data_IF_624065773619
#
_entry.id   IF_624065773619
#
_cell.length_a   1.000
_cell.length_b   1.000
_cell.length_c   1.000
_cell.angle_alpha   90.00
_cell.angle_beta   90.00
_cell.angle_gamma   90.00
#
_symmetry.space_group_name_H-M   'P 1'
#
loop_
_entity.id
_entity.type
_entity.pdbx_description
1 polymer ?
#
# COMPACT_ATOMS: atom_id res chain seq x y z
N UNK A 1 -12.93 12.17 17.77
CA UNK A 1 -14.15 12.07 17.14
C UNK A 1 -14.53 11.01 16.46
N UNK A 2 -15.39 10.32 16.83
CA UNK A 2 -16.37 9.20 15.76
C UNK A 2 -17.58 9.53 15.59
N UNK A 3 -17.78 8.89 14.25
CA UNK A 3 -19.01 9.49 13.24
C UNK A 3 -19.65 8.28 12.80
N UNK A 4 -21.21 8.49 12.82
CA UNK A 4 -21.53 7.31 12.17
C UNK A 4 -21.94 7.52 10.69
N UNK A 5 -21.71 6.52 10.13
CA UNK A 5 -21.83 6.16 8.47
C UNK A 5 -22.78 5.32 7.90
N UNK A 6 -23.87 5.42 7.30
CA UNK A 6 -24.82 4.37 6.88
C UNK A 6 -24.50 4.15 5.30
N UNK A 7 -24.17 3.00 4.88
CA UNK A 7 -23.67 2.28 3.57
C UNK A 7 -24.47 0.98 3.00
N UNK A 8 -24.87 1.08 2.36
CA UNK A 8 -25.67 -0.11 1.26
C UNK A 8 -24.08 -1.03 0.25
N UNK A 9 -24.38 -2.40 1.15
CA UNK A 9 -23.48 -3.17 0.40
C UNK A 9 -24.38 -4.37 -0.48
N UNK A 10 -23.58 -4.68 -1.55
CA UNK A 10 -24.00 -5.54 -2.16
C UNK A 10 -24.04 -6.92 -1.30
N UNK A 11 -24.71 -8.34 -1.56
CA UNK A 11 -24.86 -9.20 -0.78
C UNK A 11 -23.29 -9.84 -0.93
N UNK A 12 -22.82 -10.09 -2.23
CA UNK A 12 -21.01 -10.23 -2.38
C UNK A 12 -20.17 -9.58 -1.41
N UNK A 13 -20.45 -8.39 -1.65
CA UNK A 13 -19.14 -7.64 -0.69
C UNK A 13 -19.66 -7.86 1.15
N UNK A 14 -20.75 -8.56 1.50
CA UNK A 14 -21.89 -8.42 2.99
C UNK A 14 -20.76 -10.07 2.90
N UNK A 15 -21.16 -10.78 2.22
CA UNK A 15 -20.31 -11.99 2.29
C UNK A 15 -18.65 -12.01 2.56
N UNK A 16 -18.11 -11.19 1.55
CA UNK A 16 -16.25 -10.71 2.18
C UNK A 16 -16.24 -10.23 2.99
N UNK A 17 -17.21 -9.32 3.78
CA UNK A 17 -16.95 -8.36 4.91
C UNK A 17 -17.36 -9.53 6.41
N UNK A 18 -18.55 -10.49 6.37
CA UNK A 18 -18.47 -11.58 7.48
C UNK A 18 -17.26 -12.59 7.15
N UNK A 19 -16.25 -13.18 6.16
CA UNK A 19 -15.70 -13.91 6.13
C UNK A 19 -14.02 -13.38 6.30
N UNK A 20 -14.40 -11.99 6.43
CA UNK A 20 -12.51 -11.23 7.21
C UNK A 20 -13.64 -11.15 8.46
N UNK A 21 -14.37 -11.11 8.97
CA UNK A 21 -14.90 -10.81 10.72
C UNK A 21 -14.66 -12.32 11.00
N UNK A 22 -15.31 -13.45 10.24
CA UNK A 22 -15.05 -14.52 11.22
C UNK A 22 -13.73 -14.91 11.09
N UNK A 23 -12.91 -15.00 9.92
CA UNK A 23 -11.31 -15.31 9.85
C UNK A 23 -10.87 -14.53 11.15
N UNK A 24 -10.76 -13.53 11.22
CA UNK A 24 -10.05 -12.64 11.88
C UNK A 24 -10.81 -12.49 13.62
N UNK A 25 -12.11 -13.47 13.94
CA UNK A 25 -12.38 -13.40 15.31
C UNK A 25 -12.79 -12.00 15.01
N UNK A 26 -13.44 -10.84 14.65
CA UNK A 26 -13.90 -9.32 14.82
C UNK A 26 -15.17 -9.47 14.60
N UNK A 27 -16.22 -8.17 15.08
CA UNK A 27 -17.05 -8.21 14.63
C UNK A 27 -17.21 -7.31 13.00
N UNK A 28 -18.49 -7.23 12.41
CA UNK A 28 -18.55 -7.00 11.52
C UNK A 28 -18.19 -5.29 10.89
N UNK A 29 -18.53 -4.35 12.33
CA UNK A 29 -18.04 -3.11 11.80
C UNK A 29 -16.74 -2.67 11.78
N UNK A 30 -15.70 -3.61 12.93
CA UNK A 30 -13.99 -3.85 13.29
C UNK A 30 -13.58 -4.37 11.66
N UNK A 31 -14.37 -5.36 11.37
CA UNK A 31 -13.59 -5.62 9.95
C UNK A 31 -13.95 -4.24 9.00
N UNK A 32 -15.28 -3.92 8.53
CA UNK A 32 -15.21 -2.81 7.71
C UNK A 32 -13.98 -1.80 8.38
N UNK A 33 -13.95 -1.10 9.21
CA UNK A 33 -12.92 -0.15 10.03
C UNK A 33 -11.57 -0.41 9.84
N UNK A 34 -10.64 -2.21 9.83
CA UNK A 34 -9.89 -2.90 9.49
C UNK A 34 -9.77 -2.21 7.76
N UNK A 35 -10.55 -2.60 7.09
CA UNK A 35 -11.10 -2.49 5.41
C UNK A 35 -10.75 -1.26 5.18
N UNK A 36 -11.60 -0.26 5.40
CA UNK A 36 -11.10 1.38 5.51
C UNK A 36 -10.05 1.67 5.41
N UNK A 37 -9.05 1.31 6.92
CA UNK A 37 -8.03 1.97 6.93
C UNK A 37 -6.82 1.25 6.28
N UNK A 38 -7.31 -0.08 5.68
CA UNK A 38 -6.27 -0.56 4.91
C UNK A 38 -6.05 0.04 3.59
N UNK A 39 -7.89 0.69 2.73
CA UNK A 39 -7.75 1.53 1.53
C UNK A 39 -7.26 2.60 1.82
N UNK A 40 -7.75 3.47 2.72
CA UNK A 40 -6.91 4.73 3.15
C UNK A 40 -5.77 4.82 3.07
N UNK A 41 -5.15 3.44 3.80
CA UNK A 41 -3.40 3.67 3.38
C UNK A 41 -2.67 3.47 2.40
N UNK A 42 -3.84 2.45 1.55
CA UNK A 42 -3.00 1.97 0.17
C UNK A 42 -3.07 3.24 -0.91
N UNK A 43 -4.66 4.30 -0.37
CA UNK A 43 -4.63 5.17 -1.47
C UNK A 43 -3.32 6.23 -1.04
N UNK A 44 -2.97 6.48 0.06
CA UNK A 44 -2.03 7.56 0.51
C UNK A 44 -0.50 7.02 -0.25
N UNK A 45 -0.67 6.02 -0.19
CA UNK A 45 0.62 5.59 -0.59
C UNK A 45 0.92 5.28 -2.09
N UNK A 46 -0.49 5.12 -2.93
CA UNK A 46 -0.35 5.23 -4.62
C UNK A 46 -0.41 6.86 -4.32
N UNK A 47 -0.63 7.67 -3.97
CA UNK A 47 -0.62 9.55 -3.95
C UNK A 47 0.49 9.50 -3.79
N UNK A 48 1.35 9.51 -2.88
CA UNK A 48 2.71 10.34 -2.32
C UNK A 48 3.41 9.67 -3.36
N UNK A 49 3.56 8.42 -4.40
CA UNK A 49 4.32 7.69 -5.20
C UNK A 49 4.07 8.44 -6.53
N UNK A 50 2.91 8.57 -6.62
CA UNK A 50 2.68 9.86 -7.90
C UNK A 50 3.04 11.22 -7.77
N UNK A 51 3.27 11.73 -6.78
CA UNK A 51 3.72 12.99 -6.11
C UNK A 51 5.40 12.56 -6.02
N UNK A 52 5.58 11.88 -6.32
CA UNK A 52 6.98 11.73 -6.41
C UNK A 52 7.56 11.39 -7.62
N UNK A 53 6.82 10.54 -8.32
CA UNK A 53 7.02 10.67 -9.53
C UNK A 53 7.17 12.02 -10.59
N UNK A 54 5.98 12.91 -10.20
CA UNK A 54 5.72 14.07 -10.95
C UNK A 54 6.57 15.20 -10.15
N UNK A 55 7.92 15.25 -9.57
CA UNK A 55 8.45 15.84 -8.56
C UNK A 55 8.08 16.67 -7.42
N UNK A 56 6.93 16.99 -6.98
CA UNK A 56 5.95 17.32 -6.27
C UNK A 56 6.13 17.68 -4.88
N UNK A 57 6.87 16.34 -4.54
CA UNK A 57 7.43 16.20 -3.20
C UNK A 57 8.54 15.63 -3.11
N UNK A 58 9.75 16.39 -2.22
CA UNK A 58 11.17 15.42 -1.97
C UNK A 58 10.53 13.93 -0.90
N UNK A 59 11.02 12.75 -1.30
CA UNK A 59 10.90 11.17 -0.51
C UNK A 59 10.89 11.33 0.74
N UNK A 60 11.34 12.10 1.64
CA UNK A 60 10.58 12.42 3.05
C UNK A 60 9.33 13.16 3.09
N UNK A 61 9.28 13.97 2.40
CA UNK A 61 7.42 14.31 2.71
C UNK A 61 6.72 13.82 1.42
N UNK A 62 6.90 13.10 1.18
CA UNK A 62 6.05 11.66 -0.14
C UNK A 62 6.24 10.46 1.30
N UNK A 63 7.27 10.39 2.31
CA UNK A 63 7.03 9.39 3.12
C UNK A 63 6.16 9.75 4.64
N UNK A 64 6.26 11.29 4.42
CA UNK A 64 5.72 11.64 6.03
C UNK A 64 3.87 11.46 5.16
N UNK A 65 3.25 11.86 3.63
CA UNK A 65 2.32 11.67 3.43
C UNK A 65 1.83 10.66 3.17
N UNK A 66 2.78 9.46 3.42
CA UNK A 66 2.08 8.14 2.82
C UNK A 66 2.23 7.30 4.68
N UNK A 67 2.51 8.28 5.61
CA UNK A 67 2.73 7.62 6.86
C UNK A 67 3.63 6.92 7.23
N UNK A 68 4.56 6.57 6.21
CA UNK A 68 5.81 6.01 6.08
C UNK A 68 6.93 6.02 7.41
N UNK A 69 7.58 5.48 7.63
CA UNK A 69 9.28 6.40 7.93
C UNK A 69 9.98 6.16 6.35
N UNK A 70 11.32 6.93 6.61
CA UNK A 70 11.78 7.82 5.13
C UNK A 70 12.53 6.47 4.46
N UNK A 71 12.87 5.20 5.42
CA UNK A 71 13.68 4.15 4.71
C UNK A 71 12.07 2.68 4.14
N UNK A 72 11.10 2.91 4.97
CA UNK A 72 10.32 1.81 4.07
C UNK A 72 10.12 2.55 2.89
N UNK A 73 9.79 3.96 2.60
CA UNK A 73 9.07 4.73 1.28
C UNK A 73 10.16 4.67 0.58
N UNK A 74 11.52 4.62 0.85
CA UNK A 74 12.64 4.29 0.24
C UNK A 74 13.01 2.35 -0.53
N UNK A 75 12.65 2.09 0.79
CA UNK A 75 12.40 0.09 -0.25
C UNK A 75 11.48 0.60 -1.38
N UNK A 76 10.08 1.10 -0.75
CA UNK A 76 9.42 0.86 -1.51
C UNK A 76 9.38 1.50 -3.37
N UNK A 77 9.91 2.17 -3.51
CA UNK A 77 10.62 3.05 -4.57
C UNK A 77 11.31 2.48 -5.51
N UNK A 78 12.41 1.79 -4.19
CA UNK A 78 13.59 0.81 -5.11
C UNK A 78 12.70 -0.16 -5.43
N UNK A 79 11.31 -1.05 -4.96
CA UNK A 79 10.92 -2.34 -5.61
C UNK A 79 10.26 -1.72 -7.05
N UNK A 80 9.50 -0.59 -6.91
CA UNK A 80 9.26 0.00 -8.14
C UNK A 80 10.19 0.86 -8.80
N UNK A 81 11.41 -0.06 -8.97
CA UNK A 81 12.63 0.53 -9.65
C UNK A 81 12.49 2.22 -10.42
N UNK A 82 11.77 2.95 -9.45
CA UNK A 82 11.56 4.74 -9.46
C UNK A 82 12.61 5.32 -8.65
N UNK A 83 13.53 4.61 -7.98
CA UNK A 83 14.88 4.98 -7.61
C UNK A 83 16.05 3.90 -7.81
N UNK A 84 17.30 4.08 -8.38
CA UNK A 84 18.33 2.90 -8.72
C UNK A 84 19.26 3.43 -7.43
N UNK A 85 20.37 2.28 -6.93
CA UNK A 85 19.72 1.64 -6.82
C UNK A 85 21.05 1.17 -5.65
N UNK A 86 20.40 0.36 -5.10
CA UNK A 86 21.41 -0.96 -3.54
C UNK A 86 21.91 -2.19 -4.61
N UNK A 87 23.46 -1.56 -4.29
CA UNK A 87 24.11 -2.61 -5.12
C UNK A 87 23.49 -4.50 -5.12
N UNK A 88 22.60 -4.90 -3.65
CA UNK A 88 21.83 -6.31 -3.68
C UNK A 88 20.53 -6.04 -4.84
N UNK A 89 20.16 -4.70 -5.09
CA UNK A 89 19.02 -4.87 -5.81
C UNK A 89 18.89 -4.85 -7.26
N UNK A 90 20.65 -4.34 -7.83
CA UNK A 90 21.49 -4.40 -9.03
C UNK A 90 21.24 -5.81 -9.35
N UNK A 91 21.70 -6.85 -8.22
CA UNK A 91 22.20 -8.04 -8.92
C UNK A 91 21.59 -8.79 -9.23
N UNK A 92 19.98 -9.01 -8.09
CA UNK A 92 18.91 -9.21 -8.66
C UNK A 92 18.29 -9.14 -9.81
N UNK A 93 18.42 -7.69 -10.35
CA UNK A 93 17.95 -7.52 -11.54
C UNK A 93 18.59 -8.28 -12.79
N UNK A 94 20.06 -8.45 -12.82
CA UNK A 94 20.81 -8.91 -13.38
C UNK A 94 20.33 -10.20 -13.72
N UNK A 95 20.35 -10.74 -12.55
CA UNK A 95 19.83 -12.16 -12.48
C UNK A 95 18.64 -12.65 -13.37
N UNK A 96 17.63 -11.67 -12.82
CA UNK A 96 16.46 -12.14 -13.82
C UNK A 96 16.71 -12.07 -15.22
N UNK A 97 17.33 -10.95 -15.67
CA UNK A 97 17.52 -10.99 -17.14
C UNK A 97 18.22 -12.10 -17.77
N UNK A 98 19.33 -12.74 -17.10
CA UNK A 98 19.75 -13.41 -17.32
C UNK A 98 18.92 -15.11 -17.87
N UNK A 99 18.30 -15.05 -16.82
CA UNK A 99 16.85 -16.37 -17.03
C UNK A 99 15.81 -16.79 -18.16
N UNK A 100 15.66 -14.74 -18.67
CA UNK A 100 14.68 -15.40 -19.63
C UNK A 100 15.28 -15.08 -21.11
N UNK A 101 17.24 -15.02 -21.13
CA UNK A 101 17.11 -15.26 -22.31
C UNK A 101 18.09 -16.19 -22.31
N UNK A 102 17.32 -17.80 -22.04
CA UNK A 102 18.09 -18.73 -21.84
C UNK A 102 16.57 -19.87 -22.25
#
# INVERSE_FOLDING_TARGET
MAEAVYVRFSIDELHFINSVAKEKKITRSEAIKKLVDYAAQKIKIEKSINSYKEGKCTMRECAESAGLRYFEFFDMLANLNLIGTNPEHTELLLHQLHKDNN
#
